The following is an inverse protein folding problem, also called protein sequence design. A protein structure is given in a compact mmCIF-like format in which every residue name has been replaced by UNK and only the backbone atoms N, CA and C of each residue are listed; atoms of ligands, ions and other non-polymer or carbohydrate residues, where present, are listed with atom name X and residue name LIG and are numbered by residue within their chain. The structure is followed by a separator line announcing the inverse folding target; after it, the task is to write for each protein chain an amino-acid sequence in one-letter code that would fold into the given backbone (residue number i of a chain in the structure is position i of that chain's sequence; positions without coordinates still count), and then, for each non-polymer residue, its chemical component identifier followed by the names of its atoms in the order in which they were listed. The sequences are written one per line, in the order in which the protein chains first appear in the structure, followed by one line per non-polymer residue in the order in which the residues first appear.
data_IF_454628158380
#
_entry.id   IF_454628158380
#
_cell.length_a   1.000
_cell.length_b   1.000
_cell.length_c   1.000
_cell.angle_alpha   90.00
_cell.angle_beta   90.00
_cell.angle_gamma   90.00
#
_symmetry.space_group_name_H-M   'P 1'
#
loop_
_entity.id
_entity.type
_entity.pdbx_description
1 polymer ?
#
# COMPACT_ATOMS: atom_id res chain seq x y z
N UNK A 1 6.55 -7.25 -5.47
CA UNK A 1 5.38 -6.55 -4.97
C UNK A 1 5.77 -6.36 -3.88
N UNK A 2 5.75 -5.58 -2.79
CA UNK A 2 5.05 -5.92 -1.72
C UNK A 2 4.05 -6.15 -1.30
N UNK A 3 3.41 -7.01 -0.90
CA UNK A 3 1.97 -7.67 -1.33
C UNK A 3 0.94 -6.17 -0.66
N UNK A 4 0.62 -5.70 -1.79
CA UNK A 4 -0.38 -4.72 -1.57
C UNK A 4 -1.73 -5.37 -1.92
N UNK A 5 -1.49 -6.73 -2.18
CA UNK A 5 -2.99 -7.72 -2.38
C UNK A 5 -3.39 -7.84 -0.76
N UNK A 6 -3.31 -7.17 0.42
CA UNK A 6 -3.64 -7.26 1.62
C UNK A 6 -4.10 -6.14 1.80
N UNK A 7 -3.33 -4.85 1.25
CA UNK A 7 -4.32 -3.33 1.35
C UNK A 7 -5.50 -2.70 0.12
N UNK A 8 -6.27 -3.96 -0.34
CA UNK A 8 -6.57 -4.29 -1.75
C UNK A 8 -7.65 -2.35 -1.77
N UNK A 9 -7.50 -1.71 -0.71
CA UNK A 9 -8.75 -0.77 -0.69
C UNK A 9 -8.34 0.33 0.18
N UNK A 10 -6.49 0.57 0.38
CA UNK A 10 -6.21 1.80 1.10
C UNK A 10 -5.61 2.78 0.50
N UNK A 11 -5.88 3.86 0.47
CA UNK A 11 -5.28 4.78 -0.66
C UNK A 11 -4.77 6.26 -0.06
N UNK A 12 -3.80 6.72 -0.13
CA UNK A 12 -2.83 7.56 0.61
C UNK A 12 -3.19 8.98 0.03
N UNK A 13 -3.75 10.06 0.55
CA UNK A 13 -3.64 11.31 0.03
C UNK A 13 -2.09 11.94 -0.29
N UNK A 14 -2.28 12.22 -1.96
CA UNK A 14 -1.08 12.36 -2.84
C UNK A 14 -0.14 13.99 -1.96
N UNK A 15 -1.01 14.36 -1.14
CA UNK A 15 -0.85 15.92 -0.55
C UNK A 15 -0.13 15.91 0.37
N UNK A 16 -0.78 15.16 1.92
CA UNK A 16 -0.40 14.99 2.92
C UNK A 16 -0.12 13.43 3.41
N UNK A 17 -0.09 12.61 2.71
CA UNK A 17 0.04 10.98 2.75
C UNK A 17 -0.57 10.06 3.47
N UNK A 18 -1.91 11.31 4.73
CA UNK A 18 -2.78 10.27 5.19
C UNK A 18 -3.27 9.05 4.23
N UNK A 19 -2.90 7.66 5.24
CA UNK A 19 -3.63 6.33 4.75
C UNK A 19 -5.22 6.41 5.43
N UNK A 20 -5.92 6.23 4.05
CA UNK A 20 -7.39 5.74 4.56
C UNK A 20 -7.49 4.57 3.87
N UNK A 21 -8.88 3.37 3.88
CA UNK A 21 -9.38 3.15 2.71
C UNK A 21 -10.60 3.99 2.05
N UNK A 22 -10.46 3.50 0.82
CA UNK A 22 -11.51 3.95 -0.17
C UNK A 22 -13.06 4.09 0.15
N UNK A 23 -13.78 3.49 1.03
CA UNK A 23 -14.52 3.26 1.48
C UNK A 23 -14.98 4.38 2.95
N UNK A 24 -13.72 4.87 3.79
CA UNK A 24 -13.86 6.39 4.81
C UNK A 24 -13.56 7.39 3.68
N UNK A 25 -12.66 7.54 2.65
CA UNK A 25 -12.84 8.63 1.78
C UNK A 25 -14.08 8.99 1.26
N UNK A 26 -14.55 7.70 0.70
CA UNK A 26 -16.72 7.99 0.26
C UNK A 26 -17.23 8.26 0.97
N UNK A 27 -17.17 8.00 2.30
CA UNK A 27 -18.37 8.20 3.70
C UNK A 27 -18.22 9.44 3.99
N UNK A 28 -16.70 10.36 3.71
CA UNK A 28 -16.23 11.52 4.17
C UNK A 28 -17.12 13.09 3.45
N UNK A 29 -16.57 12.54 2.10
CA UNK A 29 -17.18 13.22 1.24
C UNK A 29 -18.96 13.17 0.82
N UNK A 30 -19.66 12.29 1.39
CA UNK A 30 -21.20 12.09 1.35
C UNK A 30 -21.62 12.91 1.94
N UNK A 31 -20.93 13.03 3.79
CA UNK A 31 -20.85 14.06 5.21
C UNK A 31 -20.80 15.21 4.83
N UNK A 32 -20.01 15.52 3.46
CA UNK A 32 -20.18 16.98 3.89
C UNK A 32 -20.53 17.74 2.21
N UNK A 33 -20.46 16.75 1.43
CA UNK A 33 -21.46 17.25 0.39
C UNK A 33 -20.10 17.85 -0.87
N UNK A 34 -19.49 17.19 -0.49
CA UNK A 34 -17.95 18.20 -1.37
C UNK A 34 -17.10 16.75 -1.66
N UNK A 35 -16.73 16.77 -2.76
CA UNK A 35 -15.40 16.32 -3.83
C UNK A 35 -14.18 16.43 -3.58
N UNK A 36 -14.06 15.21 -2.17
CA UNK A 36 -13.48 14.98 -1.76
C UNK A 36 -12.87 15.92 -0.82
N UNK A 37 -12.73 15.21 0.56
CA UNK A 37 -12.02 16.27 1.87
C UNK A 37 -10.94 15.49 2.56
N UNK A 38 -9.76 16.03 2.41
CA UNK A 38 -8.96 15.42 3.16
C UNK A 38 -8.88 16.39 4.89
N UNK A 39 -8.95 15.24 6.21
CA UNK A 39 -8.99 15.87 7.37
C UNK A 39 -7.76 16.95 7.70
N UNK A 40 -7.00 17.00 6.78
CA UNK A 40 -5.52 17.35 7.12
C UNK A 40 -5.53 18.78 6.46
N UNK A 41 -6.59 19.27 5.47
CA UNK A 41 -6.29 20.15 4.87
C UNK A 41 -8.01 20.97 4.74
N UNK A 42 -8.15 22.38 5.04
CA UNK A 42 -9.00 23.39 4.43
C UNK A 42 -9.58 22.79 3.35
N UNK A 43 -10.91 23.53 3.08
CA UNK A 43 -11.70 23.06 1.69
C UNK A 43 -10.85 23.96 1.06
N UNK A 44 -10.09 23.68 -0.26
CA UNK A 44 -9.33 24.47 -0.95
C UNK A 44 -10.35 24.59 -2.51
N UNK A 45 -10.57 25.61 -2.91
CA UNK A 45 -11.96 26.21 -3.44
C UNK A 45 -11.22 26.07 -4.96
N UNK A 46 -9.96 25.51 -5.24
CA UNK A 46 -9.21 24.87 -6.64
C UNK A 46 -8.85 23.82 -5.63
N UNK A 47 -9.03 22.03 -6.20
CA UNK A 47 -7.86 21.56 -6.22
C UNK A 47 -7.89 20.26 -5.89
N UNK A 48 -8.25 19.13 -7.49
CA UNK A 48 -8.20 17.76 -7.43
C UNK A 48 -7.31 17.48 -6.68
N UNK A 49 -7.80 16.85 -5.18
CA UNK A 49 -7.05 16.19 -4.27
C UNK A 49 -7.56 14.37 -4.88
N UNK A 50 -6.14 14.02 -5.08
CA UNK A 50 -5.99 12.73 -6.14
C UNK A 50 -5.89 12.13 -4.89
N UNK A 51 -6.83 10.61 -4.98
CA UNK A 51 -5.91 9.38 -3.60
C UNK A 51 -5.85 8.87 -4.26
N UNK A 52 -4.11 8.05 -4.16
CA UNK A 52 -3.37 6.89 -5.31
C UNK A 52 -3.13 5.71 -4.61
N UNK A 53 -3.54 4.29 -4.92
CA UNK A 53 -3.03 3.44 -4.22
C UNK A 53 -1.61 2.69 -4.05
N UNK A 54 -1.29 4.06 -5.08
CA UNK A 54 0.82 3.56 -4.73
C UNK A 54 1.40 4.39 -3.94
N UNK A 55 1.52 3.73 -3.12
CA UNK A 55 2.68 4.58 -1.93
C UNK A 55 3.31 3.08 -1.41
N UNK A 56 3.98 3.72 -0.90
CA UNK A 56 5.14 2.69 0.35
C UNK A 56 5.54 3.22 1.61
N UNK A 57 5.58 1.92 2.41
CA UNK A 57 5.51 2.21 4.01
C UNK A 57 4.20 2.99 4.34
N UNK A 58 3.99 2.37 5.35
CA UNK A 58 2.99 2.79 6.86
C UNK A 58 3.95 3.19 7.95
N UNK A 59 3.53 4.44 8.35
CA UNK A 59 3.66 4.70 9.61
C UNK A 59 2.59 5.09 10.37
N UNK A 60 2.20 4.61 11.83
CA UNK A 60 1.20 5.10 12.78
C UNK A 60 1.81 6.03 13.41
N UNK A 61 0.95 7.25 13.47
CA UNK A 61 1.60 8.62 14.37
C UNK A 61 0.45 9.18 15.11
N UNK A 62 0.52 8.74 16.69
CA UNK A 62 -0.39 9.30 17.22
C UNK A 62 0.15 10.89 17.91
N UNK A 63 1.36 11.65 17.86
CA UNK A 63 1.73 12.72 18.28
C UNK A 63 3.06 13.23 17.39
N UNK A 64 1.90 13.70 15.73
CA UNK A 64 3.33 14.28 14.82
C UNK A 64 4.59 15.33 14.97
N UNK A 65 4.20 16.27 16.15
CA UNK A 65 4.61 17.43 16.22
C UNK A 65 5.68 16.86 17.53
N UNK A 66 5.72 15.44 18.24
CA UNK A 66 6.59 15.35 19.58
C UNK A 66 7.49 13.93 18.99
N UNK A 67 7.14 13.34 18.00
CA UNK A 67 7.69 12.34 17.08
C UNK A 67 8.85 12.83 16.23
N UNK A 68 9.92 12.40 16.58
CA UNK A 68 11.11 12.55 15.55
C UNK A 68 10.66 11.77 14.23
N UNK A 69 10.13 10.48 13.99
CA UNK A 69 9.51 10.04 12.62
C UNK A 69 8.58 10.60 11.81
N UNK A 70 7.30 11.77 13.05
CA UNK A 70 6.66 12.83 12.31
C UNK A 70 7.14 13.64 11.45
N UNK A 71 8.23 14.51 12.56
CA UNK A 71 8.99 15.38 11.91
C UNK A 71 10.01 15.34 11.02
N UNK A 72 10.53 14.15 10.83
CA UNK A 72 11.68 13.74 9.82
C UNK A 72 10.52 13.59 7.90
N UNK A 73 8.95 13.01 8.60
CA UNK A 73 8.64 12.82 7.77
C UNK A 73 7.43 14.26 6.87
N UNK A 74 7.90 15.25 7.21
CA UNK A 74 6.91 16.29 7.52
C UNK A 74 5.44 16.63 8.21
N UNK A 75 4.98 15.76 8.84
CA UNK A 75 3.82 15.24 9.52
C UNK A 75 3.36 16.08 10.25
N UNK A 76 4.36 17.65 10.75
CA UNK A 76 4.32 17.79 11.95
C UNK A 76 2.61 18.81 12.36
N UNK A 77 2.14 19.12 12.65
CA UNK A 77 0.44 20.12 12.34
C UNK A 77 -0.33 19.16 11.77
N UNK A 78 0.11 17.87 11.52
CA UNK A 78 -1.32 17.24 11.33
C UNK A 78 -1.81 16.31 12.26
N UNK A 79 -3.27 15.42 11.92
CA UNK A 79 -3.99 14.90 12.64
C UNK A 79 -3.04 13.52 12.87
N UNK A 80 -3.66 12.91 14.53
CA UNK A 80 -3.35 12.01 14.25
C UNK A 80 -3.84 11.03 13.59
N UNK A 81 -2.97 9.65 13.12
CA UNK A 81 -3.15 9.03 11.49
C UNK A 81 -2.47 8.07 11.31
N UNK A 82 -2.37 7.39 10.34
CA UNK A 82 -1.53 6.25 9.14
C UNK A 82 -1.50 7.21 8.15
N UNK A 83 0.21 7.07 8.00
CA UNK A 83 0.60 7.98 7.17
C UNK A 83 1.61 7.33 5.90
N UNK A 84 1.35 7.00 4.66
CA UNK A 84 2.73 6.94 3.71
C UNK A 84 4.10 7.36 3.99
N UNK A 85 5.17 6.82 3.94
CA UNK A 85 6.42 6.87 3.97
C UNK A 85 6.40 7.51 2.25
N UNK A 86 6.13 7.29 1.66
CA UNK A 86 6.62 7.79 0.35
C UNK A 86 5.66 7.40 -0.95
N UNK A 87 5.04 8.52 -1.58
CA UNK A 87 3.77 8.43 -2.66
C UNK A 87 4.53 8.29 -3.94
N UNK A 88 4.26 6.85 -4.71
CA UNK A 88 5.16 6.38 -5.77
C UNK A 88 4.27 7.88 -7.15
N UNK A 89 4.97 8.43 -7.82
CA UNK A 89 4.42 8.80 -8.78
C UNK A 89 4.38 7.72 -10.18
N UNK A 90 3.76 7.92 -11.31
CA UNK A 90 3.63 6.99 -12.55
C UNK A 90 5.01 7.28 -13.14
N UNK A 91 6.06 8.16 -12.91
CA UNK A 91 7.55 8.19 -13.80
C UNK A 91 8.22 7.58 -12.90
N UNK A 92 8.44 6.73 -11.91
CA UNK A 92 9.76 6.20 -11.16
C UNK A 92 10.18 4.59 -11.86
N UNK A 93 10.76 4.44 -13.03
CA UNK A 93 11.12 3.79 -14.01
C UNK A 93 11.69 2.79 -13.11
N UNK A 94 12.58 2.96 -12.40
CA UNK A 94 13.41 2.57 -11.31
C UNK A 94 12.91 1.07 -10.61
N UNK A 95 11.22 1.21 -10.47
CA UNK A 95 10.69 0.17 -9.64
C UNK A 95 9.97 -1.09 -10.51
N UNK A 96 10.18 -0.87 -12.01
CA UNK A 96 9.63 -1.78 -12.97
C UNK A 96 10.86 -2.88 -12.99
N UNK A 97 12.07 -2.98 -12.73
CA UNK A 97 13.36 -3.87 -13.53
C UNK A 97 13.13 -4.62 -11.93
N UNK A 98 12.86 -4.32 -10.45
CA UNK A 98 12.91 -4.74 -9.02
C UNK A 98 11.76 -5.59 -9.05
N UNK A 99 10.63 -5.30 -9.75
CA UNK A 99 9.24 -5.65 -10.07
C UNK A 99 9.37 -7.32 -10.62
N UNK A 100 10.15 -6.88 -11.70
CA UNK A 100 10.13 -7.84 -12.83
C UNK A 100 11.30 -9.51 -11.77
N UNK A 101 11.78 -8.91 -10.98
CA UNK A 101 12.98 -9.74 -11.09
C UNK A 101 12.66 -10.56 -9.54
N UNK A 102 11.59 -10.15 -8.74
CA UNK A 102 11.01 -10.95 -8.01
C UNK A 102 9.66 -11.66 -8.09
N UNK A 103 9.01 -11.48 -9.33
CA UNK A 103 8.39 -12.09 -10.15
C UNK A 103 8.69 -13.21 -10.64
N UNK A 104 9.96 -13.29 -11.40
CA UNK A 104 10.31 -14.74 -11.93
C UNK A 104 11.05 -15.53 -10.48
N UNK A 105 11.12 -14.82 -9.54
CA UNK A 105 12.19 -15.33 -8.31
C UNK A 105 10.25 -16.51 -7.75
N UNK A 106 9.44 -15.88 -7.56
CA UNK A 106 8.04 -16.11 -7.69
C UNK A 106 7.89 -17.73 -8.36
N UNK A 107 8.33 -17.51 -9.21
CA UNK A 107 7.44 -18.40 -10.68
C UNK A 107 8.44 -19.34 -10.55
N UNK A 108 9.72 -19.38 -10.38
CA UNK A 108 10.90 -20.58 -10.35
C UNK A 108 10.73 -21.21 -8.92
N UNK A 109 9.87 -20.70 -8.10
CA UNK A 109 10.21 -21.20 -6.43
C UNK A 109 8.32 -22.45 -6.50
N UNK A 110 7.51 -21.30 -7.15
CA UNK A 110 6.27 -22.42 -7.36
C UNK A 110 6.84 -23.53 -8.33
N UNK A 111 7.34 -23.53 -9.50
CA UNK A 111 7.45 -24.71 -10.35
C UNK A 111 8.67 -26.02 -9.83
N UNK A 112 9.37 -25.10 -9.14
CA UNK A 112 10.13 -26.38 -8.17
C UNK A 112 9.52 -26.63 -6.93
N UNK A 113 8.51 -26.39 -6.17
CA UNK A 113 7.48 -26.64 -5.26
C UNK A 113 6.41 -28.05 -6.14
N UNK A 114 5.91 -27.61 -7.43
CA UNK A 114 4.51 -28.77 -7.70
C UNK A 114 6.10 -29.81 -8.46
N UNK A 115 7.22 -29.77 -8.67
CA UNK A 115 7.78 -30.66 -8.99
C UNK A 115 8.62 -31.52 -8.03
N UNK A 116 8.39 -31.07 -6.95
CA UNK A 116 8.58 -31.72 -5.60
C UNK A 116 7.76 -32.84 -5.45
N UNK A 117 6.46 -31.99 -5.34
CA UNK A 117 5.16 -32.52 -4.52
C UNK A 117 4.60 -33.69 -5.97
N UNK A 118 5.39 -33.45 -7.21
CA UNK A 118 4.73 -34.35 -8.23
C UNK A 118 5.72 -35.92 -7.97
N UNK A 119 7.20 -35.81 -7.53
CA UNK A 119 7.79 -36.58 -7.49
C UNK A 119 7.83 -37.52 -6.20
N UNK A 120 6.87 -36.77 -5.02
CA UNK A 120 6.58 -37.55 -3.71
C UNK A 120 5.59 -38.45 -3.94
N UNK A 121 4.65 -38.26 -4.88
CA UNK A 121 3.17 -38.89 -5.17
C UNK A 121 3.87 -40.41 -5.76
N UNK A 122 4.63 -40.48 -6.54
CA UNK A 122 4.80 -41.60 -7.50
C UNK A 122 5.43 -42.73 -6.60
N UNK A 123 5.85 -42.29 -4.81
CA UNK A 123 6.63 -43.58 -4.50
C UNK A 123 5.91 -44.06 -3.39
N UNK A 124 4.70 -44.38 -3.21
CA UNK A 124 3.86 -45.13 -2.93
C UNK A 124 2.67 -46.21 -3.00
N UNK A 125 3.03 -46.49 -4.56
CA UNK A 125 2.12 -47.35 -5.35
C UNK A 125 2.56 -48.90 -5.11
N UNK A 126 4.13 -49.40 -4.55
CA UNK A 126 4.64 -50.79 -4.51
C UNK A 126 4.73 -50.85 -2.91
N UNK A 127 3.22 -51.66 -2.60
CA UNK A 127 3.54 -53.15 -1.26
C UNK A 127 1.73 -52.13 -0.84
N UNK A 128 1.09 -53.49 -1.19
CA UNK A 128 0.22 -54.11 -0.98
C UNK A 128 -0.28 -55.18 -1.79
N UNK A 129 0.25 -56.73 -1.86
CA UNK A 129 -0.17 -57.88 -2.40
C UNK A 129 -1.24 -58.96 -1.87
#
# INVERSE_FOLDING_TARGET
MPDTHKEKNLRACTTCKLIMSDSQWQKRERKKGITFLCPNQAVMPHHEMRTTPYFTGLVSIFKPGQSWVGRFNGLEGLLPGIYAVHILKDTDEVYEEDYKSTRNKKKKGQEKKREFDEESFEGLDEYEL
#
